data_IF_681261976575
#
_entry.id   IF_681261976575
#
_cell.length_a   1.000
_cell.length_b   1.000
_cell.length_c   1.000
_cell.angle_alpha   90.00
_cell.angle_beta   90.00
_cell.angle_gamma   90.00
#
_symmetry.space_group_name_H-M   'P 1'
#
loop_
_entity.id
_entity.type
_entity.pdbx_description
1 polymer ?
#
# COMPACT_ATOMS: atom_id res chain seq x y z
N UNK A 1 8.38 -8.01 15.05
CA UNK A 1 8.25 -7.55 13.09
C UNK A 1 7.23 -8.32 12.81
N UNK A 2 6.38 -9.36 12.85
CA UNK A 2 4.72 -9.55 12.53
C UNK A 2 3.94 -8.63 13.16
N UNK A 3 3.96 -7.69 14.21
CA UNK A 3 2.78 -6.94 14.51
C UNK A 3 3.52 -5.46 13.86
N UNK A 4 4.61 -5.08 13.63
CA UNK A 4 4.60 -4.20 12.89
C UNK A 4 4.51 -4.35 11.35
N UNK A 5 4.65 -5.58 10.85
CA UNK A 5 4.46 -5.81 9.47
C UNK A 5 3.03 -5.65 9.20
N UNK A 6 2.20 -6.44 10.18
CA UNK A 6 0.38 -5.68 10.44
C UNK A 6 0.32 -4.46 10.12
N UNK A 7 1.14 -3.25 10.98
CA UNK A 7 0.37 -2.27 11.23
C UNK A 7 0.53 -1.47 9.94
N UNK A 8 1.97 -1.44 9.27
CA UNK A 8 2.22 -1.22 7.87
C UNK A 8 1.65 -1.26 7.10
N UNK A 9 0.88 -2.44 6.94
CA UNK A 9 0.41 -2.90 5.73
C UNK A 9 -1.36 -2.26 5.91
N UNK A 10 -1.97 -2.25 7.29
CA UNK A 10 -3.15 -1.93 7.22
C UNK A 10 -3.07 -0.26 6.68
N UNK A 11 -2.34 0.22 7.60
CA UNK A 11 -2.13 1.88 7.29
C UNK A 11 -1.81 2.12 5.85
N UNK A 12 -0.92 1.48 4.80
CA UNK A 12 -1.14 1.38 3.83
C UNK A 12 -2.36 1.28 2.76
N UNK A 13 -3.13 0.51 2.79
CA UNK A 13 -4.86 0.97 2.64
C UNK A 13 -5.59 1.65 3.14
N UNK A 14 -5.58 1.67 4.51
CA UNK A 14 -6.10 3.13 4.40
C UNK A 14 -5.73 4.69 3.80
N UNK A 15 -4.29 4.51 3.75
CA UNK A 15 -3.98 6.08 2.82
C UNK A 15 -4.29 5.43 1.36
N UNK A 16 -4.02 4.55 0.59
CA UNK A 16 -4.42 3.89 -0.49
C UNK A 16 -5.79 4.16 -1.07
N UNK A 17 -6.81 3.50 -0.47
CA UNK A 17 -7.80 3.46 -0.66
C UNK A 17 -9.07 4.52 -0.05
N UNK A 18 -8.83 5.13 1.34
CA UNK A 18 -9.43 6.12 2.27
C UNK A 18 -8.70 7.62 1.60
N UNK A 19 -7.24 7.95 1.64
CA UNK A 19 -7.47 9.49 1.73
C UNK A 19 -6.56 9.43 0.08
N UNK A 20 -5.77 8.62 -0.75
CA UNK A 20 -5.55 8.70 -2.09
C UNK A 20 -6.60 8.51 -2.88
N UNK A 21 -7.03 7.24 -3.11
CA UNK A 21 -8.39 7.20 -4.44
C UNK A 21 -9.76 7.35 -3.46
N UNK A 22 -10.16 8.87 -4.07
CA UNK A 22 -11.36 9.16 -3.80
C UNK A 22 -12.12 8.79 -4.54
N UNK A 23 -12.32 8.20 -5.55
CA UNK A 23 -13.25 7.70 -6.69
C UNK A 23 -13.77 6.33 -5.74
N UNK A 24 -15.35 5.94 -5.66
CA UNK A 24 -15.69 4.39 -5.78
C UNK A 24 -15.66 3.94 -6.95
N UNK A 25 -16.08 4.03 -7.83
CA UNK A 25 -15.82 3.14 -9.46
C UNK A 25 -14.69 3.92 -10.05
N UNK A 26 -14.24 2.55 -10.66
CA UNK A 26 -13.74 2.58 -11.82
C UNK A 26 -14.44 2.30 -13.35
N UNK A 27 -14.11 2.63 -14.17
CA UNK A 27 -15.24 2.38 -15.15
C UNK A 27 -14.65 2.26 -16.81
N UNK A 28 -13.94 1.14 -16.87
CA UNK A 28 -12.98 0.76 -18.18
C UNK A 28 -14.44 0.82 -19.46
N UNK A 29 -13.65 1.61 -20.32
CA UNK A 29 -14.54 1.91 -21.75
C UNK A 29 -13.70 1.85 -23.07
N UNK A 30 -14.47 1.16 -24.35
CA UNK A 30 -14.01 1.79 -25.19
C UNK A 30 -14.09 2.20 -26.49
N UNK A 31 -14.76 3.22 -25.78
CA UNK A 31 -15.20 4.71 -26.96
C UNK A 31 -14.78 4.50 -28.58
N UNK A 32 -15.85 4.41 -29.35
CA UNK A 32 -15.07 5.02 -31.10
C UNK A 32 -14.11 6.26 -31.09
N UNK A 33 -14.97 7.12 -29.99
CA UNK A 33 -14.32 8.16 -30.24
C UNK A 33 -13.89 9.22 -28.96
N UNK A 34 -12.98 10.72 -29.18
CA UNK A 34 -13.12 11.30 -28.48
C UNK A 34 -14.96 11.73 -27.61
N UNK A 35 -15.52 11.61 -28.39
CA UNK A 35 -16.92 12.40 -28.20
C UNK A 35 -17.76 11.05 -27.98
N UNK A 36 -17.40 10.12 -28.06
CA UNK A 36 -18.53 9.29 -27.58
C UNK A 36 -17.50 8.95 -25.61
N UNK A 37 -16.37 9.17 -25.52
CA UNK A 37 -16.12 9.33 -24.34
C UNK A 37 -17.26 10.00 -23.60
N UNK A 38 -16.95 12.04 -23.94
CA UNK A 38 -17.51 12.79 -23.79
C UNK A 38 -19.21 12.37 -23.07
N UNK A 39 -19.79 11.91 -24.21
CA UNK A 39 -21.08 11.10 -23.71
C UNK A 39 -21.36 10.42 -23.03
N UNK A 40 -20.33 9.16 -22.62
CA UNK A 40 -20.13 8.84 -21.48
C UNK A 40 -20.14 9.30 -19.82
N UNK A 41 -19.30 10.60 -19.51
CA UNK A 41 -18.93 11.48 -19.17
C UNK A 41 -20.12 11.63 -18.48
N UNK A 42 -21.09 12.56 -19.77
CA UNK A 42 -22.38 13.00 -19.41
C UNK A 42 -23.35 12.22 -18.97
N UNK A 43 -23.28 11.03 -19.41
CA UNK A 43 -24.35 9.93 -18.61
C UNK A 43 -23.89 9.22 -17.70
N UNK A 44 -22.83 9.60 -17.11
CA UNK A 44 -22.14 9.18 -16.02
C UNK A 44 -22.78 10.17 -14.43
N UNK A 45 -22.30 11.30 -15.24
CA UNK A 45 -23.53 12.64 -14.45
C UNK A 45 -24.37 13.01 -14.11
N UNK A 46 -25.42 12.44 -14.97
CA UNK A 46 -26.84 12.39 -14.93
C UNK A 46 -27.15 11.18 -13.97
N UNK A 47 -26.09 9.90 -13.29
CA UNK A 47 -26.68 9.11 -12.44
C UNK A 47 -27.40 9.48 -11.51
N UNK A 48 -28.19 9.51 -10.68
CA UNK A 48 -28.59 9.92 -9.36
C UNK A 48 -27.37 9.81 -8.09
N UNK A 49 -26.62 8.86 -7.78
CA UNK A 49 -25.37 9.00 -6.77
C UNK A 49 -24.01 9.18 -7.77
N UNK A 50 -24.01 10.09 -8.57
CA UNK A 50 -22.57 10.24 -8.90
C UNK A 50 -22.73 11.65 -8.28
N UNK A 51 -21.19 11.62 -7.31
CA UNK A 51 -21.30 13.28 -6.89
C UNK A 51 -20.09 14.08 -8.03
N UNK A 52 -19.25 13.27 -8.52
CA UNK A 52 -17.98 13.90 -9.54
C UNK A 52 -17.62 12.52 -10.33
N UNK A 53 -16.97 13.16 -11.37
CA UNK A 53 -16.41 12.08 -12.32
C UNK A 53 -15.64 13.02 -13.14
N UNK A 54 -14.20 11.94 -13.43
CA UNK A 54 -13.04 12.20 -14.49
C UNK A 54 -12.81 11.43 -15.61
N UNK A 55 -13.20 11.67 -17.14
CA UNK A 55 -12.29 11.03 -17.82
C UNK A 55 -10.39 11.09 -17.75
N UNK A 56 -10.13 9.75 -17.70
CA UNK A 56 -8.97 9.54 -18.16
C UNK A 56 -8.21 8.92 -19.49
N UNK A 57 -7.08 9.17 -19.63
CA UNK A 57 -6.22 7.83 -20.67
C UNK A 57 -5.53 6.98 -19.96
N UNK A 58 -5.60 6.06 -20.12
CA UNK A 58 -5.00 5.01 -19.20
C UNK A 58 -4.13 3.89 -20.01
N UNK A 59 -2.97 3.71 -19.73
CA UNK A 59 -2.32 2.31 -20.34
C UNK A 59 -0.64 2.18 -19.90
N UNK A 60 0.24 0.88 -20.07
CA UNK A 60 0.88 0.94 -19.54
C UNK A 60 1.98 1.47 -20.40
N UNK A 61 3.41 1.73 -19.19
CA UNK A 61 4.30 2.39 -19.54
C UNK A 61 5.40 1.94 -18.65
N UNK A 62 6.49 1.49 -19.54
CA UNK A 62 7.72 1.31 -18.92
C UNK A 62 8.92 2.65 -18.76
N UNK A 63 8.71 3.06 -17.39
CA UNK A 63 9.58 4.05 -17.33
C UNK A 63 10.93 3.52 -16.78
N UNK A 64 11.97 4.60 -17.59
CA UNK A 64 13.42 4.06 -17.05
C UNK A 64 14.51 5.18 -17.12
N UNK A 65 15.66 5.05 -17.13
CA UNK A 65 16.84 5.70 -16.95
C UNK A 65 18.29 5.38 -16.49
N UNK A 66 19.39 5.63 -16.59
CA UNK A 66 20.43 5.11 -16.30
C UNK A 66 20.75 3.91 -15.16
N UNK A 67 19.70 4.13 -13.93
CA UNK A 67 19.81 3.49 -12.96
C UNK A 67 18.58 2.46 -13.02
N UNK A 68 17.66 2.42 -14.12
CA UNK A 68 17.37 1.07 -14.62
C UNK A 68 15.69 1.19 -15.15
N UNK A 69 14.84 0.36 -15.20
CA UNK A 69 13.40 0.37 -15.58
C UNK A 69 12.08 -0.31 -14.96
N UNK A 70 10.96 0.39 -14.59
CA UNK A 70 10.06 0.14 -13.87
C UNK A 70 8.99 0.03 -14.88
N UNK A 71 7.96 -1.21 -14.83
CA UNK A 71 6.79 -1.08 -15.39
C UNK A 71 5.44 -0.44 -14.49
N UNK A 72 4.77 0.64 -14.85
CA UNK A 72 4.16 1.22 -14.29
C UNK A 72 2.58 1.43 -15.43
N UNK A 73 1.78 2.66 -14.77
CA UNK A 73 0.73 3.25 -15.35
C UNK A 73 0.75 4.73 -16.04
N UNK A 74 0.67 4.72 -17.11
CA UNK A 74 0.57 6.44 -17.63
C UNK A 74 -1.19 6.89 -17.40
N UNK A 75 -1.09 7.83 -16.86
CA UNK A 75 -2.57 8.38 -16.79
C UNK A 75 -2.47 9.90 -17.59
N UNK A 76 -3.29 10.51 -18.53
CA UNK A 76 -3.69 11.40 -18.75
C UNK A 76 -4.71 11.92 -19.00
N UNK A 77 -4.84 13.44 -18.57
CA UNK A 77 -6.26 14.16 -18.54
C UNK A 77 -6.00 15.45 -18.81
N UNK A 78 -7.35 15.97 -19.84
CA UNK A 78 -7.43 17.07 -19.64
C UNK A 78 -7.71 18.06 -19.49
N UNK A 79 -8.48 17.46 -17.76
CA UNK A 79 -8.77 18.32 -17.03
C UNK A 79 -8.39 17.70 -15.37
N UNK A 80 -6.94 18.31 -15.14
CA UNK A 80 -6.66 18.42 -13.63
C UNK A 80 -7.54 18.17 -12.66
N UNK A 81 -8.30 19.22 -12.75
CA UNK A 81 -9.06 20.12 -11.18
C UNK A 81 -9.89 18.58 -11.23
N UNK A 82 -10.54 17.80 -12.47
CA UNK A 82 -11.62 16.60 -12.42
C UNK A 82 -10.54 15.66 -11.72
N UNK A 83 -9.59 15.64 -12.31
CA UNK A 83 -8.55 14.64 -11.64
C UNK A 83 -8.12 14.60 -10.16
N UNK A 84 -7.88 15.46 -9.61
CA UNK A 84 -7.49 15.80 -8.58
C UNK A 84 -8.60 15.81 -7.10
N UNK A 85 -10.07 16.32 -8.00
CA UNK A 85 -11.23 14.93 -7.21
C UNK A 85 -11.18 13.73 -6.86
N UNK A 86 -11.16 13.37 -7.97
CA UNK A 86 -10.75 11.40 -7.70
C UNK A 86 -9.79 10.86 -7.56
N UNK A 87 -8.60 11.81 -7.18
CA UNK A 87 -7.17 11.30 -7.07
C UNK A 87 -6.22 12.34 -6.17
N UNK A 88 -6.03 12.08 -4.80
CA UNK A 88 -5.22 13.09 -3.90
C UNK A 88 -3.93 13.04 -4.61
N UNK A 89 -3.08 14.08 -5.46
CA UNK A 89 -2.02 14.29 -5.52
C UNK A 89 -0.88 15.10 -4.86
N UNK A 90 -0.54 14.41 -4.05
CA UNK A 90 0.35 15.00 -2.50
C UNK A 90 1.87 14.85 -2.43
N UNK A 91 2.67 15.30 -1.82
CA UNK A 91 4.24 15.22 -1.50
C UNK A 91 4.08 14.43 -0.33
N UNK A 92 4.56 13.28 -0.47
CA UNK A 92 4.76 12.62 1.26
C UNK A 92 5.15 13.27 2.37
N UNK A 93 5.85 14.05 2.03
CA UNK A 93 7.10 14.71 2.77
C UNK A 93 6.24 15.68 4.18
N UNK A 94 5.61 16.56 3.21
CA UNK A 94 4.64 17.34 3.85
C UNK A 94 3.64 17.50 3.25
N UNK A 95 2.77 17.08 2.60
CA UNK A 95 1.57 16.67 2.58
C UNK A 95 1.24 17.69 1.69
N UNK A 96 1.91 18.70 0.66
CA UNK A 96 1.86 19.45 -0.01
C UNK A 96 1.11 19.09 -1.25
N UNK A 97 -0.26 19.34 -1.96
CA UNK A 97 -0.47 19.31 -3.13
C UNK A 97 0.33 19.30 -4.34
N UNK A 98 0.08 18.52 -5.55
CA UNK A 98 0.70 18.57 -6.71
C UNK A 98 -0.10 18.55 -7.56
N UNK A 99 0.62 19.57 -8.41
CA UNK A 99 0.04 20.04 -9.88
C UNK A 99 0.03 19.29 -11.13
N UNK A 100 -0.46 18.62 -11.85
CA UNK A 100 0.13 18.29 -13.11
C UNK A 100 0.33 19.65 -13.90
N UNK A 101 1.10 19.68 -14.67
CA UNK A 101 1.85 20.51 -15.36
C UNK A 101 1.88 19.71 -16.60
N UNK A 102 1.88 21.66 -17.93
CA UNK A 102 2.05 21.04 -19.07
C UNK A 102 3.35 21.01 -19.70
N UNK A 103 4.54 20.87 -18.56
CA UNK A 103 5.76 20.61 -19.08
C UNK A 103 6.81 19.52 -19.00
N UNK A 104 5.97 18.61 -17.76
CA UNK A 104 6.44 17.35 -17.65
C UNK A 104 5.63 16.55 -16.66
N UNK A 105 5.57 15.46 -15.89
CA UNK A 105 5.64 14.68 -15.73
C UNK A 105 5.25 14.60 -14.06
N UNK A 106 4.37 13.67 -13.23
CA UNK A 106 4.08 14.16 -12.27
C UNK A 106 4.20 12.15 -11.46
N UNK A 107 5.05 11.64 -11.00
CA UNK A 107 5.20 10.34 -10.95
C UNK A 107 5.44 10.03 -9.81
N UNK A 108 4.50 8.65 -8.87
CA UNK A 108 4.80 7.97 -7.71
C UNK A 108 6.42 7.89 -7.15
N UNK A 109 6.16 8.12 -6.17
CA UNK A 109 7.15 8.29 -4.87
C UNK A 109 8.18 6.76 -5.04
N UNK A 110 7.42 5.71 -5.22
CA UNK A 110 8.28 4.09 -5.36
C UNK A 110 9.11 4.19 -6.48
N UNK A 111 8.47 4.75 -7.86
CA UNK A 111 9.20 4.89 -8.98
C UNK A 111 10.30 5.82 -8.72
N UNK A 112 10.21 6.68 -8.12
CA UNK A 112 11.27 8.20 -8.20
C UNK A 112 12.09 7.33 -7.29
N UNK A 113 11.77 6.26 -5.99
CA UNK A 113 13.27 5.77 -5.43
C UNK A 113 13.77 4.64 -6.45
N UNK A 114 12.94 4.29 -7.20
CA UNK A 114 13.39 2.62 -7.51
C UNK A 114 14.75 3.12 -9.14
N UNK A 115 14.30 4.54 -9.16
CA UNK A 115 14.71 5.01 -10.64
C UNK A 115 15.57 6.10 -9.86
N UNK A 116 16.10 6.44 -8.77
CA UNK A 116 16.96 7.38 -7.97
C UNK A 116 16.77 8.67 -8.88
N UNK A 117 15.00 9.13 -9.19
CA UNK A 117 14.91 10.38 -9.54
C UNK A 117 14.34 10.96 -8.50
N UNK A 118 14.90 12.60 -8.86
CA UNK A 118 14.35 13.69 -8.42
C UNK A 118 13.54 14.47 -9.32
N UNK A 119 12.89 15.75 -8.44
CA UNK A 119 11.97 16.92 -9.18
C UNK A 119 13.10 17.95 -9.94
N UNK A 120 12.76 17.59 -11.19
CA UNK A 120 13.97 18.20 -12.63
C UNK A 120 15.16 17.13 -13.35
N UNK A 121 14.62 16.28 -12.69
CA UNK A 121 15.25 15.07 -13.61
C UNK A 121 14.62 14.40 -15.02
N UNK A 122 15.10 13.98 -15.92
CA UNK A 122 14.46 13.65 -17.06
C UNK A 122 14.26 11.48 -16.57
N UNK A 123 13.29 11.20 -17.45
CA UNK A 123 13.39 9.80 -17.69
C UNK A 123 12.90 9.42 -18.52
N UNK A 124 12.99 8.40 -19.08
CA UNK A 124 12.45 7.93 -20.67
C UNK A 124 11.07 7.15 -20.54
N UNK A 125 9.97 7.45 -20.77
CA UNK A 125 8.64 6.95 -21.35
C UNK A 125 8.62 5.95 -22.14
N UNK A 126 8.63 4.74 -22.52
CA UNK A 126 8.18 3.72 -23.39
C UNK A 126 6.18 2.98 -23.46
N UNK A 127 5.87 3.80 -24.28
CA UNK A 127 4.44 3.36 -24.60
C UNK A 127 3.79 2.92 -25.85
N UNK A 128 4.81 1.87 -27.01
CA UNK A 128 4.89 1.90 -27.70
C UNK A 128 5.81 2.59 -28.84
N UNK A 129 6.04 4.25 -28.39
CA UNK A 129 7.03 5.06 -29.15
C UNK A 129 7.98 5.44 -27.61
N UNK A 130 9.36 5.83 -27.78
CA UNK A 130 10.04 5.86 -26.89
C UNK A 130 10.26 7.47 -27.02
N UNK A 131 10.00 8.46 -25.23
CA UNK A 131 10.22 9.70 -25.48
C UNK A 131 10.88 10.07 -23.98
N UNK A 132 11.44 11.32 -23.80
CA UNK A 132 11.56 11.61 -22.44
C UNK A 132 11.10 12.64 -22.02
N UNK A 133 10.93 12.90 -20.91
CA UNK A 133 9.76 13.47 -19.92
C UNK A 133 10.44 14.08 -19.12
N UNK A 134 10.41 15.18 -18.13
CA UNK A 134 10.86 16.06 -17.09
C UNK A 134 10.05 15.66 -16.25
N UNK A 135 10.53 15.39 -14.56
CA UNK A 135 9.83 15.24 -13.64
C UNK A 135 9.49 16.43 -12.61
N UNK A 136 8.05 16.89 -13.13
CA UNK A 136 7.64 18.12 -12.32
C UNK A 136 7.24 18.23 -10.82
N UNK A 137 7.00 17.04 -10.54
CA UNK A 137 6.20 16.77 -9.04
C UNK A 137 7.01 14.75 -8.69
N UNK A 138 6.83 14.54 -7.37
CA UNK A 138 6.55 13.30 -7.18
C UNK A 138 5.70 13.39 -6.12
N UNK A 139 4.78 12.27 -6.20
CA UNK A 139 3.35 11.86 -5.24
C UNK A 139 3.46 10.56 -4.67
N UNK A 140 2.90 10.96 -3.04
CA UNK A 140 2.81 9.59 -2.33
C UNK A 140 1.50 8.80 -3.23
N UNK A 141 2.05 7.56 -3.09
CA UNK A 141 1.58 6.15 -3.88
C UNK A 141 1.76 5.23 -3.19
N UNK A 142 1.06 4.08 -2.79
CA UNK A 142 1.64 2.62 -2.80
C UNK A 142 1.13 1.31 -3.47
N UNK A 143 0.37 1.71 -4.28
CA UNK A 143 -0.20 0.82 -5.12
C UNK A 143 0.11 0.93 -6.06
N UNK A 144 1.07 -0.05 -7.30
CA UNK A 144 1.50 0.41 -8.88
C UNK A 144 2.48 1.26 -8.67
N UNK A 145 2.84 1.85 -10.10
CA UNK A 145 3.27 2.53 -10.40
C UNK A 145 3.09 3.63 -11.37
N UNK A 146 2.69 5.16 -10.76
CA UNK A 146 1.80 5.54 -11.70
C UNK A 146 2.83 7.23 -12.45
N UNK A 147 3.16 7.55 -13.42
CA UNK A 147 2.99 8.46 -14.33
C UNK A 147 1.85 9.38 -14.69
N UNK A 148 1.99 10.65 -14.13
CA UNK A 148 0.07 11.67 -14.16
C UNK A 148 1.00 12.93 -15.26
N UNK A 149 -0.09 13.19 -16.13
CA UNK A 149 0.48 14.45 -17.58
C UNK A 149 -0.89 14.85 -17.77
N UNK A 150 -0.69 16.03 -18.15
CA UNK A 150 -1.57 16.61 -19.10
C UNK A 150 -2.03 15.76 -20.84
N UNK A 151 -3.08 16.30 -21.16
CA UNK A 151 -3.35 15.83 -22.24
C UNK A 151 -2.53 16.91 -23.16
N UNK A 152 -2.32 17.87 -23.13
CA UNK A 152 -1.15 18.76 -24.36
C UNK A 152 0.27 18.66 -24.03
N UNK A 153 0.06 17.75 -22.85
CA UNK A 153 1.72 17.57 -22.63
C UNK A 153 2.16 16.14 -23.79
N UNK A 154 0.87 15.08 -23.62
CA UNK A 154 0.89 14.14 -24.11
C UNK A 154 1.10 13.65 -25.06
N UNK A 155 0.28 14.86 -26.10
CA UNK A 155 0.11 15.07 -27.33
C UNK A 155 1.21 15.81 -28.21
N UNK A 156 2.27 16.53 -27.24
CA UNK A 156 2.98 17.09 -27.27
C UNK A 156 5.02 16.03 -27.12
N UNK A 157 4.63 15.32 -26.74
CA UNK A 157 5.10 14.38 -26.04
C UNK A 157 5.84 13.27 -27.33
N UNK A 158 4.35 12.74 -27.54
CA UNK A 158 3.87 11.65 -28.36
C UNK A 158 3.56 11.89 -29.62
N UNK A 159 2.99 13.28 -30.15
CA UNK A 159 2.76 13.62 -31.32
C UNK A 159 1.61 12.92 -31.89
N UNK A 160 0.86 12.18 -30.90
CA UNK A 160 -0.23 11.06 -31.43
C UNK A 160 -1.57 12.27 -30.51
N UNK A 161 -3.02 12.21 -30.59
CA UNK A 161 -4.08 12.36 -29.84
C UNK A 161 -4.11 10.82 -29.21
N UNK A 162 -4.96 10.79 -28.36
CA UNK A 162 -5.60 10.44 -27.05
C UNK A 162 -7.23 9.91 -27.27
N UNK A 163 -7.69 8.98 -27.16
CA UNK A 163 -9.32 8.72 -26.55
C UNK A 163 -9.13 8.37 -25.24
N UNK A 164 -9.90 9.02 -24.40
CA UNK A 164 -10.12 8.73 -23.24
C UNK A 164 -10.55 6.80 -22.89
N UNK A 165 -10.24 6.22 -22.07
CA UNK A 165 -11.03 4.74 -22.14
C UNK A 165 -10.95 4.27 -20.89
N UNK A 166 -10.87 5.40 -19.85
CA UNK A 166 -11.48 5.25 -18.00
C UNK A 166 -12.19 6.55 -17.91
N UNK A 167 -13.32 6.32 -16.57
CA UNK A 167 -13.88 6.99 -16.10
C UNK A 167 -13.75 6.71 -14.30
N UNK A 168 -12.97 7.74 -13.92
CA UNK A 168 -13.15 7.76 -12.32
C UNK A 168 -14.54 8.47 -11.60
N UNK A 169 -15.05 7.67 -11.11
CA UNK A 169 -16.67 7.98 -10.57
C UNK A 169 -16.68 8.20 -8.78
N UNK A 170 -16.76 9.52 -8.35
CA UNK A 170 -17.05 9.17 -6.55
C UNK A 170 -18.80 9.18 -6.65
N UNK A 171 -19.03 8.70 -6.09
CA UNK A 171 -20.27 8.16 -5.10
C UNK A 171 -20.99 9.60 -4.36
N UNK A 172 -22.14 10.05 -4.29
CA UNK A 172 -22.89 10.82 -3.01
C UNK A 172 -23.72 9.77 -2.08
N UNK A 173 -23.58 8.37 -2.23
CA UNK A 173 -23.47 7.47 -1.34
C UNK A 173 -22.75 6.78 -1.52
N UNK A 174 -21.24 6.81 -0.53
CA UNK A 174 -20.17 5.61 -0.43
C UNK A 174 -20.71 4.38 -0.27
N UNK A 175 -22.14 4.21 0.13
CA UNK A 175 -22.46 2.73 0.86
C UNK A 175 -22.80 1.44 -0.28
N UNK A 176 -21.90 0.09 0.27
CA UNK A 176 -21.73 -0.30 -0.53
C UNK A 176 -22.78 -1.02 -1.50
N UNK A 177 -24.43 -1.38 -0.58
CA UNK A 177 -24.73 -1.60 -2.00
C UNK A 177 -25.63 -0.59 -3.05
N UNK A 178 -24.90 0.86 -2.72
CA UNK A 178 -26.10 2.02 -3.24
C UNK A 178 -24.22 1.80 -5.03
N UNK A 179 -23.28 1.57 -4.05
CA UNK A 179 -22.04 1.34 -4.92
C UNK A 179 -22.13 0.33 -6.17
N UNK A 180 -22.69 -0.17 -5.74
CA UNK A 180 -22.85 -1.97 -6.35
C UNK A 180 -24.30 -1.82 -7.04
N UNK A 181 -25.09 -1.43 -7.02
CA UNK A 181 -26.12 -1.06 -7.87
C UNK A 181 -25.51 -0.16 -8.80
N UNK A 182 -25.30 1.11 -8.61
CA UNK A 182 -24.44 2.18 -9.41
C UNK A 182 -23.29 1.35 -10.62
N UNK A 183 -22.88 0.46 -9.75
CA UNK A 183 -21.75 -0.73 -10.68
C UNK A 183 -22.61 -1.03 -11.57
N UNK A 184 -23.80 -1.55 -11.38
CA UNK A 184 -24.73 -2.75 -12.15
C UNK A 184 -25.15 -1.75 -13.66
N UNK A 185 -25.57 -0.75 -13.31
CA UNK A 185 -26.23 0.71 -13.94
C UNK A 185 -24.91 1.13 -15.16
N UNK A 186 -23.75 1.02 -14.89
CA UNK A 186 -22.31 1.40 -15.71
C UNK A 186 -22.59 0.03 -16.71
N UNK A 187 -22.20 -1.08 -15.79
CA UNK A 187 -22.30 -2.01 -17.26
C UNK A 187 -22.83 -2.56 -18.01
N UNK A 188 -24.30 -1.94 -17.59
CA UNK A 188 -25.18 -1.60 -19.09
C UNK A 188 -25.13 -0.65 -19.67
N UNK A 189 -24.49 0.15 -19.82
CA UNK A 189 -23.82 1.34 -20.72
C UNK A 189 -23.33 0.26 -21.90
N UNK A 190 -23.19 1.14 -23.15
CA UNK A 190 -23.13 1.08 -24.32
C UNK A 190 -21.47 1.30 -24.40
N UNK A 191 -20.34 0.39 -24.91
CA UNK A 191 -18.99 0.70 -24.54
C UNK A 191 -18.15 0.85 -23.77
N UNK A 192 -18.94 0.12 -22.33
CA UNK A 192 -18.42 0.07 -21.10
C UNK A 192 -17.87 -1.44 -21.40
N UNK A 193 -16.61 -1.55 -20.63
CA UNK A 193 -15.86 -2.67 -20.76
C UNK A 193 -15.83 -3.63 -19.12
N UNK A 194 -15.38 -2.81 -18.75
CA UNK A 194 -15.52 -2.95 -16.83
C UNK A 194 -15.87 -2.23 -16.14
N UNK A 195 -16.15 -2.57 -15.07
CA UNK A 195 -16.21 -1.65 -14.13
C UNK A 195 -15.82 -2.07 -12.47
N UNK A 196 -14.60 -1.54 -11.53
CA UNK A 196 -14.43 -2.18 -10.91
C UNK A 196 -14.88 -1.00 -9.31
N UNK A 197 -15.23 -1.73 -8.56
CA UNK A 197 -15.56 -1.44 -7.25
C UNK A 197 -14.20 -0.77 -6.31
N UNK A 198 -13.66 0.14 -6.14
CA UNK A 198 -12.58 0.58 -5.20
C UNK A 198 -12.51 0.46 -3.99
N UNK A 199 -14.03 0.30 -3.01
CA UNK A 199 -14.27 -0.13 -2.02
C UNK A 199 -14.30 -1.75 -1.62
N UNK A 200 -15.09 -2.41 -2.93
CA UNK A 200 -15.07 -3.87 -3.22
C UNK A 200 -13.38 -4.30 -3.13
N UNK A 201 -12.62 -3.99 -3.80
CA UNK A 201 -11.11 -4.24 -3.64
C UNK A 201 -10.77 -4.06 -2.42
N UNK A 202 -10.91 -2.82 -1.85
CA UNK A 202 -10.27 -2.14 -0.77
C UNK A 202 -10.68 -3.65 0.64
N UNK A 203 -11.84 -4.02 0.46
CA UNK A 203 -12.83 -5.19 1.74
C UNK A 203 -12.01 -6.06 1.30
N UNK A 204 -11.76 -6.62 -0.38
CA UNK A 204 -11.41 -7.91 -0.49
C UNK A 204 -9.72 -8.12 0.29
N UNK A 205 -9.25 -6.93 -0.02
CA UNK A 205 -7.54 -7.12 0.27
C UNK A 205 -7.90 -7.39 1.96
N UNK A 206 -8.65 -6.67 3.00
CA UNK A 206 -8.63 -6.14 4.57
C UNK A 206 -9.33 -7.81 4.59
N UNK A 207 -10.07 -8.74 3.96
CA UNK A 207 -10.30 -9.81 4.22
C UNK A 207 -9.24 -10.93 3.89
N UNK A 208 -8.32 -10.84 3.46
CA UNK A 208 -7.25 -11.56 3.11
C UNK A 208 -6.11 -11.58 3.88
N UNK A 209 -5.68 -9.73 4.34
CA UNK A 209 -5.17 -9.71 5.78
C UNK A 209 -5.47 -10.58 7.05
N UNK A 210 -6.70 -10.60 7.19
CA UNK A 210 -7.28 -11.32 8.44
C UNK A 210 -6.96 -12.74 8.17
N UNK A 211 -6.71 -13.17 7.04
CA UNK A 211 -5.87 -14.88 6.98
C UNK A 211 -4.77 -14.53 7.30
N UNK A 212 -4.12 -13.59 6.92
CA UNK A 212 -2.09 -13.42 7.65
C UNK A 212 -2.46 -13.10 8.59
N UNK A 213 -3.09 -12.61 9.46
CA UNK A 213 -3.14 -11.84 10.81
C UNK A 213 -3.04 -13.36 11.11
N UNK A 214 -4.41 -14.08 11.38
CA UNK A 214 -4.50 -15.68 12.27
C UNK A 214 -3.37 -16.02 11.67
N UNK A 215 -2.72 -16.47 10.55
CA UNK A 215 -1.21 -17.11 10.72
C UNK A 215 -0.43 -16.57 11.68
N UNK A 216 -0.12 -15.30 11.05
CA UNK A 216 0.91 -14.85 12.06
C UNK A 216 0.60 -14.70 13.72
N UNK A 217 -0.59 -14.87 13.79
CA UNK A 217 -1.24 -15.41 15.42
C UNK A 217 -0.63 -16.86 15.78
N UNK A 218 -0.61 -17.40 15.31
CA UNK A 218 -0.38 -18.98 15.25
C UNK A 218 1.07 -19.25 15.42
N UNK A 219 1.78 -18.53 14.60
CA UNK A 219 3.36 -18.22 14.38
C UNK A 219 3.90 -18.33 15.97
N UNK A 220 3.21 -17.10 16.39
CA UNK A 220 3.70 -15.91 17.82
C UNK A 220 3.40 -17.60 19.00
N UNK A 221 2.02 -17.85 18.81
CA UNK A 221 1.66 -18.70 20.07
C UNK A 221 2.77 -19.76 20.14
N UNK A 222 2.90 -20.22 18.66
CA UNK A 222 3.35 -21.91 19.17
C UNK A 222 5.13 -21.53 19.37
N UNK A 223 5.70 -20.43 18.68
CA UNK A 223 6.81 -19.41 19.01
C UNK A 223 6.97 -19.52 20.78
N UNK A 224 5.92 -18.99 21.27
CA UNK A 224 5.83 -18.45 22.79
C UNK A 224 5.78 -20.01 23.69
N UNK A 225 5.15 -21.17 23.07
CA UNK A 225 4.88 -21.95 23.34
C UNK A 225 6.02 -23.12 23.50
N UNK A 226 6.51 -22.83 22.58
CA UNK A 226 8.32 -23.46 22.49
C UNK A 226 9.17 -22.72 23.46
N UNK A 227 9.19 -21.59 23.41
CA UNK A 227 10.27 -20.70 24.39
C UNK A 227 9.92 -21.27 25.81
N UNK A 228 8.50 -21.61 26.80
CA UNK A 228 7.87 -22.01 27.65
C UNK A 228 8.59 -23.39 27.65
N UNK A 229 8.53 -24.21 26.92
CA UNK A 229 9.20 -25.54 27.01
C UNK A 229 11.20 -25.78 26.65
N UNK A 230 11.14 -24.91 25.95
CA UNK A 230 12.98 -24.13 26.53
C UNK A 230 13.09 -24.21 27.83
N UNK A 231 12.15 -22.96 28.78
CA UNK A 231 12.99 -22.45 29.76
C UNK A 231 12.64 -23.09 30.76
N UNK A 232 11.39 -24.42 30.68
CA UNK A 232 11.40 -25.24 31.65
C UNK A 232 12.14 -26.36 31.84
N UNK A 233 12.75 -26.94 30.52
CA UNK A 233 13.72 -27.76 30.60
C UNK A 233 14.89 -27.16 30.68
N UNK A 234 15.52 -25.89 30.63
CA UNK A 234 16.86 -24.98 31.13
C UNK A 234 16.18 -25.30 32.96
N UNK A 235 15.43 -24.79 33.45
CA UNK A 235 15.34 -24.99 34.41
C UNK A 235 15.10 -26.38 35.11
N UNK A 236 14.86 -27.54 34.70
CA UNK A 236 14.87 -28.66 35.23
C UNK A 236 16.12 -29.47 35.24
N UNK A 237 17.21 -28.77 34.06
CA UNK A 237 18.64 -29.61 33.86
C UNK A 237 19.13 -28.63 34.99
N UNK A 238 19.04 -27.30 35.26
CA UNK A 238 19.72 -26.29 36.45
C UNK A 238 19.79 -26.51 37.94
N UNK A 239 18.63 -27.51 37.73
CA UNK A 239 17.75 -27.55 39.30
C UNK A 239 18.51 -28.80 39.76
N UNK A 240 18.33 -29.60 38.68
CA UNK A 240 19.38 -31.27 38.81
C UNK A 240 20.84 -31.08 39.06
N UNK A 241 21.35 -30.51 38.11
CA UNK A 241 23.06 -30.25 38.76
C UNK A 241 23.09 -29.66 39.99
N UNK A 242 22.67 -28.88 40.13
CA UNK A 242 22.84 -27.76 41.43
C UNK A 242 21.98 -28.47 42.84
N UNK A 243 21.73 -29.56 43.14
CA UNK A 243 20.50 -30.54 43.84
C UNK A 243 21.34 -30.81 45.45
N UNK A 244 23.24 -31.30 45.03
CA UNK A 244 23.67 -31.25 46.14
C UNK A 244 24.24 -29.61 47.17
N UNK A 245 24.44 -28.61 46.21
CA UNK A 245 24.29 -27.27 46.35
C UNK A 245 22.84 -26.92 47.30
N UNK A 246 21.80 -27.11 46.92
CA UNK A 246 20.66 -26.98 47.24
C UNK A 246 20.46 -27.61 48.65
N UNK A 247 20.52 -28.70 48.43
CA UNK A 247 20.46 -29.47 49.87
C UNK A 247 21.39 -29.01 51.02
N UNK A 248 22.65 -28.69 50.79
CA UNK A 248 23.21 -27.93 51.41
C UNK A 248 23.15 -26.84 52.34
N UNK A 249 22.34 -25.98 51.23
CA UNK A 249 21.99 -24.61 51.81
C UNK A 249 20.32 -24.93 53.05
N UNK A 250 20.03 -25.35 52.23
CA UNK A 250 18.38 -26.04 53.25
C UNK A 250 19.18 -26.63 54.18
N UNK A 251 20.18 -27.48 54.41
CA UNK A 251 20.48 -27.89 56.01
C UNK A 251 21.39 -27.06 56.46
N UNK A 252 21.71 -25.87 56.11
CA UNK A 252 22.28 -24.15 56.66
C UNK A 252 21.21 -23.67 57.00
N UNK A 253 19.72 -24.10 56.70
CA UNK A 253 18.56 -23.27 57.12
C UNK A 253 18.19 -22.06 56.70
N UNK A 254 18.14 -22.44 55.35
CA UNK A 254 17.39 -21.71 54.36
C UNK A 254 15.96 -22.10 54.25
N UNK A 255 15.23 -20.58 53.96
CA UNK A 255 13.97 -21.34 53.42
C UNK A 255 13.79 -21.43 52.11
N UNK A 256 12.46 -22.60 52.01
CA UNK A 256 12.15 -22.70 50.36
C UNK A 256 11.91 -21.57 49.30
N UNK A 257 11.51 -20.49 49.55
CA UNK A 257 11.78 -19.50 49.14
C UNK A 257 12.65 -18.70 48.61
N UNK A 258 13.62 -18.82 49.46
CA UNK A 258 14.69 -18.08 49.52
C UNK A 258 15.53 -18.92 48.23
N UNK A 259 15.99 -20.64 48.36
CA UNK A 259 16.12 -21.10 47.36
C UNK A 259 15.51 -20.95 46.01
N UNK A 260 14.49 -21.41 46.56
CA UNK A 260 13.87 -20.80 44.85
C UNK A 260 14.08 -19.55 44.14
N UNK A 261 14.45 -18.04 45.11
CA UNK A 261 14.61 -17.15 44.34
C UNK A 261 16.22 -17.22 43.86
N UNK A 262 16.94 -17.75 44.48
CA UNK A 262 18.16 -17.66 44.32
C UNK A 262 18.48 -18.90 42.70
N UNK A 263 17.39 -19.57 42.81
CA UNK A 263 17.37 -20.61 41.34
C UNK A 263 16.98 -19.43 40.52
N UNK A 264 15.51 -19.25 40.57
CA UNK A 264 15.12 -18.50 39.34
C UNK A 264 15.74 -17.03 39.05
N UNK A 265 16.60 -16.37 40.19
CA UNK A 265 17.18 -14.98 39.82
C UNK A 265 18.22 -15.10 38.11
N UNK A 266 18.63 -16.37 37.67
CA UNK A 266 19.58 -16.60 37.13
C UNK A 266 18.98 -16.97 35.73
N UNK A 267 17.93 -17.57 35.51
CA UNK A 267 16.66 -17.41 34.56
C UNK A 267 16.29 -16.60 34.56
N UNK A 268 15.76 -15.32 35.42
CA UNK A 268 15.15 -14.26 35.16
C UNK A 268 16.11 -13.39 34.14
N UNK A 269 17.18 -13.45 34.64
CA UNK A 269 18.69 -12.66 34.15
C UNK A 269 18.65 -12.76 32.74
N UNK A 270 18.98 -13.99 32.48
CA UNK A 270 18.65 -14.52 31.06
C UNK A 270 17.27 -14.28 30.35
N UNK A 271 16.71 -14.40 30.51
CA UNK A 271 15.11 -14.28 30.24
C UNK A 271 15.41 -12.77 29.47
N UNK A 272 15.63 -11.94 30.44
CA UNK A 272 15.42 -10.11 30.16
C UNK A 272 16.59 -10.24 29.52
N UNK A 273 17.92 -10.46 29.33
CA UNK A 273 18.92 -10.26 28.39
C UNK A 273 18.10 -10.77 27.19
N UNK A 274 17.65 -11.88 26.72
CA UNK A 274 17.35 -12.31 25.65
C UNK A 274 16.30 -12.09 24.77
N UNK A 275 15.30 -11.11 25.89
CA UNK A 275 14.18 -10.49 25.63
C UNK A 275 14.91 -8.97 24.53
N UNK A 276 15.54 -8.28 25.60
CA UNK A 276 16.51 -7.40 25.06
C UNK A 276 17.05 -7.54 23.26
N UNK A 277 17.80 -8.20 23.58
CA UNK A 277 18.44 -9.02 22.30
C UNK A 277 17.42 -9.55 21.13
N UNK A 278 16.21 -9.84 21.49
CA UNK A 278 14.94 -10.50 20.52
C UNK A 278 14.38 -8.97 20.10
N UNK A 279 14.19 -8.37 21.14
CA UNK A 279 14.10 -6.32 20.67
C UNK A 279 14.78 -6.19 19.82
N UNK A 280 16.12 -5.98 19.27
CA UNK A 280 17.14 -5.12 18.81
C UNK A 280 17.17 -6.07 17.52
N UNK A 281 17.39 -7.08 17.97
CA UNK A 281 16.94 -8.08 16.20
C UNK A 281 15.98 -7.92 15.55
N UNK A 282 14.36 -7.95 16.21
CA UNK A 282 13.59 -7.76 15.79
C UNK A 282 13.00 -6.49 15.08
N UNK A 283 13.70 -5.41 15.20
CA UNK A 283 13.68 -4.10 14.78
C UNK A 283 14.42 -4.47 13.52
N UNK A 284 16.01 -4.42 13.68
CA UNK A 284 16.48 -4.56 12.34
C UNK A 284 16.12 -5.47 11.68
N UNK A 285 15.32 -6.74 11.78
CA UNK A 285 14.50 -7.47 10.78
C UNK A 285 13.58 -6.47 10.27
N UNK A 286 13.30 -5.70 10.56
CA UNK A 286 11.97 -5.04 10.11
C UNK A 286 12.58 -3.65 9.37
N UNK A 287 13.43 -3.49 9.64
CA UNK A 287 14.26 -1.88 8.74
C UNK A 287 14.60 -2.80 7.84
N UNK A 288 14.94 -3.73 7.48
CA UNK A 288 15.43 -4.79 6.11
C UNK A 288 14.29 -5.34 5.33
#
# INVERSE_FOLDING_TARGET
AGLGLRSSIFSIIDIQYGDIYRYNLQVSMEPENAEAGKRLLAQAMEDENTASAAEIYTRSVTASNDSGSQDGYLVVTDDPAALAQQVTLRELSNGAPVEIQNDGVVISEKLAELLNLSVGDTLTLECGEKAQAKVTGIVEHYVRHYVYMSAEFYTQLFGTDYVPNELMITAKDPADPAVEEMSQRFMEMDSVTAVSNIGAAAHSFEENMKAVNAAVTIIILSAAALALVVLYNLTNINITERLRELATLKVLGFYDGELSAYIYRENVILTVLATLLGMVLGKLLHQW
#
